data_IF_833687010547
#
_entry.id   IF_833687010547
#
_cell.length_a   1.000
_cell.length_b   1.000
_cell.length_c   1.000
_cell.angle_alpha   90.00
_cell.angle_beta   90.00
_cell.angle_gamma   90.00
#
_symmetry.space_group_name_H-M   'P 1'
#
loop_
_entity.id
_entity.type
_entity.pdbx_description
1 polymer ?
#
# COMPACT_ATOMS: atom_id res chain seq x y z
N UNK A 1 -7.18 -23.43 -5.43
CA UNK A 1 -6.60 -23.30 -4.75
C UNK A 1 -6.31 -21.89 -5.37
N UNK A 2 -6.15 -21.05 -5.19
CA UNK A 2 -5.49 -20.81 -5.27
C UNK A 2 -4.89 -20.82 -5.09
N UNK A 3 -4.36 -20.79 -4.48
CA UNK A 3 -3.35 -20.00 -4.18
C UNK A 3 -3.34 -19.00 -4.97
N UNK A 4 -3.86 -17.84 -4.89
CA UNK A 4 -3.55 -16.55 -5.76
C UNK A 4 -2.25 -16.19 -4.98
N UNK A 5 -1.47 -15.84 -5.79
CA UNK A 5 -0.08 -14.81 -5.68
C UNK A 5 -0.39 -13.42 -5.76
N UNK A 6 0.23 -12.46 -4.94
CA UNK A 6 -0.12 -10.81 -4.50
C UNK A 6 1.37 -10.12 -5.17
N UNK A 7 1.27 -8.98 -6.09
CA UNK A 7 2.31 -8.33 -5.67
C UNK A 7 2.62 -7.70 -5.21
N UNK A 8 3.70 -7.24 -4.61
CA UNK A 8 4.58 -6.48 -3.45
C UNK A 8 5.77 -5.67 -4.03
N UNK A 9 5.84 -4.49 -3.79
CA UNK A 9 6.80 -3.26 -4.15
C UNK A 9 8.02 -3.41 -2.86
N UNK A 10 8.67 -3.51 -3.05
CA UNK A 10 9.93 -3.21 -2.28
C UNK A 10 11.30 -2.66 -2.53
N UNK A 11 11.86 -2.31 -1.62
CA UNK A 11 12.83 -1.62 -1.80
C UNK A 11 14.03 -2.15 -0.59
N UNK A 12 15.74 -1.40 -0.91
CA UNK A 12 16.60 -1.17 0.45
C UNK A 12 16.72 -0.31 0.43
N UNK A 13 16.75 0.24 2.13
CA UNK A 13 17.42 1.01 2.58
C UNK A 13 18.42 0.92 4.09
N UNK A 14 19.54 1.29 3.53
CA UNK A 14 20.39 0.60 4.39
C UNK A 14 20.41 -0.67 5.04
N UNK A 15 20.02 -1.54 5.92
CA UNK A 15 20.31 -2.83 6.10
C UNK A 15 18.74 -3.03 6.45
N UNK A 16 17.30 -2.11 5.97
CA UNK A 16 16.27 -2.70 5.98
C UNK A 16 15.54 -2.99 4.95
N UNK A 17 15.01 -4.11 4.86
CA UNK A 17 14.02 -4.06 3.51
C UNK A 17 12.65 -3.94 3.53
N UNK A 18 12.14 -2.82 3.31
CA UNK A 18 10.86 -2.00 3.14
C UNK A 18 10.14 -2.36 1.51
N UNK A 19 9.01 -2.25 2.29
CA UNK A 19 7.59 -3.07 1.35
C UNK A 19 6.52 -2.72 1.58
N UNK A 20 5.61 -3.02 0.23
CA UNK A 20 4.45 -2.62 0.75
C UNK A 20 2.81 -3.96 -0.05
N UNK A 21 2.17 -4.01 0.34
CA UNK A 21 1.62 -4.77 -1.03
C UNK A 21 1.01 -4.04 -2.35
N UNK A 22 0.85 -4.10 -3.07
CA UNK A 22 0.74 -3.20 -4.65
C UNK A 22 -0.72 -2.43 -4.42
N UNK A 23 -1.62 -3.22 -4.17
CA UNK A 23 -3.03 -2.95 -4.12
C UNK A 23 -3.42 -1.92 -2.34
N UNK A 24 -2.26 -1.94 -1.67
CA UNK A 24 -2.02 -1.42 -0.78
C UNK A 24 -0.96 -0.40 -0.09
N UNK A 25 -0.86 -0.02 -0.83
CA UNK A 25 0.53 1.15 -0.30
C UNK A 25 0.46 2.12 0.45
N UNK A 26 -1.03 2.33 1.32
CA UNK A 26 -0.27 2.78 2.52
C UNK A 26 0.02 2.24 3.48
N UNK A 27 0.18 0.72 3.31
CA UNK A 27 0.57 0.28 4.34
C UNK A 27 1.90 -0.59 4.48
N UNK A 28 3.41 0.18 4.82
CA UNK A 28 4.31 0.02 4.42
C UNK A 28 4.95 -0.66 5.60
N UNK A 29 5.85 -1.90 4.99
CA UNK A 29 6.38 -2.77 6.47
C UNK A 29 7.99 -3.01 6.62
N UNK A 30 8.66 -3.51 7.04
CA UNK A 30 10.06 -3.50 6.94
C UNK A 30 10.17 -4.52 7.82
N UNK A 31 11.66 -5.19 7.21
CA UNK A 31 12.15 -6.31 7.80
C UNK A 31 13.87 -6.57 7.66
N UNK A 32 14.62 -7.38 8.43
CA UNK A 32 15.48 -7.16 8.22
C UNK A 32 16.41 -8.18 6.89
N UNK A 33 15.56 -8.81 6.82
CA UNK A 33 15.95 -9.49 5.49
C UNK A 33 14.90 -9.94 4.66
N UNK A 34 14.87 -10.00 3.19
CA UNK A 34 13.70 -9.78 2.63
C UNK A 34 12.85 -11.40 2.47
N UNK A 35 13.17 -12.27 3.46
CA UNK A 35 12.03 -13.14 3.88
C UNK A 35 11.14 -12.66 5.33
N UNK A 36 11.97 -11.88 6.01
CA UNK A 36 11.21 -11.02 6.51
C UNK A 36 10.50 -10.10 6.53
N UNK A 37 10.61 -9.68 5.71
CA UNK A 37 9.77 -8.82 4.57
C UNK A 37 8.37 -8.96 4.22
N UNK A 38 8.83 -10.63 3.80
CA UNK A 38 8.04 -11.30 2.92
C UNK A 38 6.48 -11.44 3.95
N UNK A 39 7.15 -12.59 4.80
CA UNK A 39 6.15 -12.64 5.96
C UNK A 39 5.46 -11.63 6.86
N UNK A 40 6.32 -10.69 6.96
CA UNK A 40 5.40 -9.21 7.54
C UNK A 40 4.25 -8.49 6.74
N UNK A 41 4.25 -8.86 5.57
CA UNK A 41 3.37 -8.23 4.48
C UNK A 41 2.42 -9.59 4.19
N UNK A 42 2.85 -10.77 4.93
CA UNK A 42 1.79 -11.78 4.52
C UNK A 42 0.79 -11.47 5.61
N UNK A 43 1.32 -11.22 6.67
CA UNK A 43 0.49 -11.02 8.05
C UNK A 43 -0.46 -9.69 7.80
N UNK A 44 -0.16 -8.39 7.27
CA UNK A 44 -0.92 -7.62 6.46
C UNK A 44 -1.47 -8.00 5.36
N UNK A 45 -0.81 -8.61 4.77
CA UNK A 45 -2.66 -9.04 3.69
C UNK A 45 -3.75 -9.48 4.45
N UNK A 46 -3.22 -10.90 5.62
CA UNK A 46 -4.25 -11.55 6.27
C UNK A 46 -4.84 -10.71 7.21
N UNK A 47 -5.00 -9.51 7.30
CA UNK A 47 -5.53 -8.54 8.03
C UNK A 47 -6.29 -7.85 7.62
N UNK A 48 -5.66 -7.06 6.25
CA UNK A 48 -6.57 -6.66 5.35
C UNK A 48 -7.52 -7.43 4.50
N UNK A 49 -7.54 -8.19 4.41
CA UNK A 49 -8.65 -9.44 3.39
C UNK A 49 -10.09 -9.61 4.88
N UNK A 50 -9.73 -9.98 5.52
CA UNK A 50 -10.00 -10.21 7.17
C UNK A 50 -11.12 -9.07 7.67
N UNK A 51 -10.55 -8.12 7.42
CA UNK A 51 -11.24 -7.00 7.64
C UNK A 51 -10.71 -6.04 9.07
N UNK A 52 -10.12 -6.91 9.79
CA UNK A 52 -9.57 -6.41 11.07
C UNK A 52 -8.37 -5.00 11.50
N UNK A 53 -8.52 -4.24 9.94
CA UNK A 53 -7.67 -3.45 9.79
C UNK A 53 -8.71 -2.29 9.71
N UNK A 54 -9.34 -1.31 10.55
CA UNK A 54 -10.33 -0.31 9.65
C UNK A 54 -9.66 0.50 8.83
N UNK A 55 -10.87 1.67 8.35
CA UNK A 55 -10.65 2.37 7.30
C UNK A 55 -9.04 2.10 6.04
N UNK A 56 -9.91 0.57 5.70
CA UNK A 56 -9.10 0.51 4.43
C UNK A 56 -9.24 1.25 2.98
N UNK A 57 -7.62 1.97 2.77
CA UNK A 57 -8.45 2.36 1.92
C UNK A 57 -9.05 2.62 0.35
N UNK A 58 -9.76 3.28 -0.21
CA UNK A 58 -10.14 3.07 -1.46
C UNK A 58 -9.97 3.99 -2.36
N UNK A 59 -10.47 3.12 -3.67
CA UNK A 59 -10.01 4.40 -4.89
C UNK A 59 -11.45 5.00 -5.05
N UNK A 60 -11.15 6.13 -5.91
CA UNK A 60 -12.40 6.32 -6.27
C UNK A 60 -11.43 7.72 -7.64
N UNK A 61 -12.70 8.49 -8.40
CA UNK A 61 -12.64 9.16 -9.33
C UNK A 61 -12.76 10.61 -8.93
N UNK A 62 -11.94 11.31 -9.03
CA UNK A 62 -12.02 12.67 -9.04
C UNK A 62 -12.04 13.56 -9.93
N UNK A 63 -13.20 14.03 -10.56
CA UNK A 63 -13.12 14.42 -11.63
C UNK A 63 -12.69 16.33 -11.19
N UNK A 64 -12.23 16.79 -12.06
CA UNK A 64 -11.76 18.28 -11.92
C UNK A 64 -12.42 19.14 -12.49
N UNK A 65 -12.89 20.23 -12.47
CA UNK A 65 -13.88 21.09 -12.96
C UNK A 65 -12.57 22.08 -13.82
N UNK A 66 -12.76 22.47 -15.21
CA UNK A 66 -11.61 22.97 -15.43
C UNK A 66 -12.42 24.52 -15.17
N UNK A 67 -12.36 25.38 -14.64
CA UNK A 67 -12.81 26.32 -14.49
C UNK A 67 -11.98 27.48 -14.04
N UNK A 68 -11.82 27.84 -15.20
CA UNK A 68 -10.80 28.86 -15.24
C UNK A 68 -10.36 29.63 -13.81
N UNK A 69 -9.49 29.71 -13.32
CA UNK A 69 -9.74 30.53 -12.69
C UNK A 69 -9.32 30.43 -11.36
N UNK A 70 -9.18 30.04 -11.13
CA UNK A 70 -9.05 29.93 -10.31
C UNK A 70 -8.10 29.77 -9.41
N UNK A 71 -8.35 29.88 -9.10
CA UNK A 71 -7.20 29.85 -8.07
C UNK A 71 -6.62 29.49 -7.32
N UNK A 72 -6.99 29.39 -7.38
CA UNK A 72 -6.29 28.81 -6.42
C UNK A 72 -5.78 28.08 -5.83
N UNK A 73 -5.36 27.80 -5.59
CA UNK A 73 -4.40 27.58 -5.22
C UNK A 73 -4.13 26.68 -4.23
N UNK A 74 -4.01 26.39 -4.24
CA UNK A 74 -3.61 25.54 -3.66
C UNK A 74 -3.20 25.27 -2.80
N UNK A 75 -2.56 25.13 -2.58
CA UNK A 75 -2.62 24.93 -1.95
C UNK A 75 -2.39 24.35 -1.42
#
# INVERSE_FOLDING_TARGET
MNNGSIKYIYWQDDNFWLGYIEDYPDYVTQGESLKELTENLEDIYKELVSGKIPNVRKTAVLKLKRKSGAKKKIQ
#
